data_IF_762093840234
#
_entry.id   IF_762093840234
#
_cell.length_a   1.000
_cell.length_b   1.000
_cell.length_c   1.000
_cell.angle_alpha   90.00
_cell.angle_beta   90.00
_cell.angle_gamma   90.00
#
_symmetry.space_group_name_H-M   'P 1'
#
loop_
_entity.id
_entity.type
_entity.pdbx_description
1 polymer ?
#
# COMPACT_ATOMS: atom_id res chain seq x y z
N UNK A 1 -3.72 -33.09 -2.09
CA UNK A 1 -3.34 -32.75 -1.18
C UNK A 1 -3.15 -31.00 -0.79
N UNK A 2 -2.25 -30.34 0.10
CA UNK A 2 -1.98 -29.20 0.05
C UNK A 2 -1.30 -28.56 -1.24
N UNK A 3 -0.50 -29.77 -1.86
CA UNK A 3 0.67 -29.05 -2.90
C UNK A 3 -0.08 -28.81 -4.02
N UNK A 4 -1.71 -29.83 -4.26
CA UNK A 4 -2.39 -28.97 -5.40
C UNK A 4 -3.40 -28.25 -5.35
N UNK A 5 -3.75 -28.18 -4.21
CA UNK A 5 -3.99 -26.72 -3.65
C UNK A 5 -3.43 -25.43 -4.05
N UNK A 6 -2.65 -25.08 -3.74
CA UNK A 6 -1.45 -24.40 -4.32
C UNK A 6 -1.37 -24.12 -5.12
N UNK A 7 -0.81 -25.25 -5.73
CA UNK A 7 -0.76 -25.01 -7.62
C UNK A 7 -2.21 -24.52 -8.34
N UNK A 8 -2.85 -24.96 -7.42
CA UNK A 8 -4.32 -24.28 -7.92
C UNK A 8 -4.74 -22.87 -7.68
N UNK A 9 -4.49 -22.39 -6.92
CA UNK A 9 -4.44 -20.87 -6.25
C UNK A 9 -3.63 -20.22 -6.50
N UNK A 10 -2.13 -20.72 -7.75
CA UNK A 10 -1.72 -19.81 -8.43
C UNK A 10 -2.29 -19.41 -9.48
N UNK A 11 -3.53 -19.79 -10.04
CA UNK A 11 -3.91 -19.85 -11.03
C UNK A 11 -5.03 -18.73 -10.97
N UNK A 12 -5.09 -18.36 -9.68
CA UNK A 12 -6.17 -17.19 -9.47
C UNK A 12 -5.50 -16.04 -8.79
N UNK A 13 -3.86 -15.84 -9.08
CA UNK A 13 -3.61 -14.76 -9.05
C UNK A 13 -3.65 -13.43 -9.72
N UNK A 14 -3.49 -12.36 -8.62
CA UNK A 14 -4.55 -10.95 -9.49
C UNK A 14 -4.58 -10.41 -8.44
N UNK A 15 -5.05 -8.91 -8.67
CA UNK A 15 -4.85 -8.22 -8.06
C UNK A 15 -3.93 -6.89 -8.48
N UNK A 16 -4.24 -6.48 -9.36
CA UNK A 16 -3.42 -5.35 -9.79
C UNK A 16 -3.24 -4.14 -9.07
N UNK A 17 -2.10 -3.57 -9.00
CA UNK A 17 -1.53 -2.09 -8.01
C UNK A 17 -2.51 -0.71 -8.94
N UNK A 18 -2.67 -1.13 -10.14
CA UNK A 18 -3.87 -0.41 -10.83
C UNK A 18 -4.99 0.12 -10.27
N UNK A 19 -5.43 -0.86 -9.28
CA UNK A 19 -6.41 -0.66 -8.62
C UNK A 19 -6.62 0.39 -6.78
N UNK A 20 -5.19 1.16 -7.15
CA UNK A 20 -5.27 1.67 -5.97
C UNK A 20 -5.90 2.94 -5.95
N UNK A 21 -6.60 3.41 -5.34
CA UNK A 21 -7.31 4.45 -5.16
C UNK A 21 -9.20 4.52 -5.39
N UNK A 22 -9.13 2.89 -5.40
CA UNK A 22 -10.97 2.71 -5.81
C UNK A 22 -10.74 1.22 -4.73
N UNK A 23 -12.65 1.44 -4.73
CA UNK A 23 -12.77 0.31 -3.44
C UNK A 23 -12.70 -1.25 -3.95
N UNK A 24 -12.29 -1.27 -5.16
CA UNK A 24 -11.07 -3.10 -5.67
C UNK A 24 -10.42 -3.28 -4.96
N UNK A 25 -9.55 -2.28 -4.29
CA UNK A 25 -8.09 -2.09 -3.65
C UNK A 25 -8.21 -3.00 -2.53
N UNK A 26 -9.45 -2.72 -1.48
CA UNK A 26 -9.22 -3.63 -0.63
C UNK A 26 -9.93 -4.86 -0.52
N UNK A 27 -10.53 -4.68 -1.57
CA UNK A 27 -11.10 -6.50 -2.22
C UNK A 27 -10.39 -7.28 -2.67
N UNK A 28 -8.81 -6.60 -2.68
CA UNK A 28 -8.21 -8.01 -3.43
C UNK A 28 -7.67 -8.82 -2.30
N UNK A 29 -7.39 -8.59 -0.68
CA UNK A 29 -7.48 -9.46 0.05
C UNK A 29 -8.48 -10.54 0.12
N UNK A 30 -9.86 -9.90 0.02
CA UNK A 30 -10.88 -10.97 0.22
C UNK A 30 -10.95 -11.86 -1.07
N UNK A 31 -10.65 -11.45 -1.99
CA UNK A 31 -10.48 -12.27 -3.72
C UNK A 31 -9.25 -13.20 -2.96
N UNK A 32 -7.96 -13.06 -2.56
CA UNK A 32 -7.00 -13.72 -1.97
C UNK A 32 -7.67 -14.88 -1.14
N UNK A 33 -8.27 -14.77 -0.42
CA UNK A 33 -8.54 -15.68 0.95
C UNK A 33 -9.85 -16.23 0.04
N UNK A 34 -10.59 -16.02 -0.70
CA UNK A 34 -11.82 -16.64 -1.23
C UNK A 34 -11.60 -17.51 -1.85
N UNK A 35 -10.29 -16.94 -2.94
CA UNK A 35 -9.86 -18.12 -3.75
C UNK A 35 -8.46 -19.10 -2.74
N UNK A 36 -8.00 -19.22 -2.10
CA UNK A 36 -7.63 -19.65 -1.58
C UNK A 36 -8.45 -21.31 -1.15
N UNK A 37 -9.46 -20.62 -0.76
CA UNK A 37 -10.50 -21.78 -0.17
C UNK A 37 -11.21 -22.75 -1.45
N UNK A 38 -11.22 -22.08 -2.39
CA UNK A 38 -12.17 -22.89 -3.65
C UNK A 38 -10.77 -23.72 -4.10
N UNK A 39 -9.60 -23.11 -3.93
CA UNK A 39 -8.82 -24.40 -4.48
C UNK A 39 -8.54 -25.30 -3.27
N UNK A 40 -8.35 -25.12 -2.23
CA UNK A 40 -9.25 -26.22 -1.41
C UNK A 40 -9.57 -27.09 -1.63
N UNK A 41 -10.83 -26.59 -2.21
CA UNK A 41 -12.40 -27.56 -2.41
C UNK A 41 -12.02 -28.39 -3.82
N UNK A 42 -11.27 -27.46 -4.91
CA UNK A 42 -11.05 -28.13 -6.08
C UNK A 42 -10.22 -29.48 -6.37
N UNK A 43 -9.14 -29.07 -4.94
CA UNK A 43 -7.74 -30.38 -5.06
C UNK A 43 -8.57 -31.20 -4.02
N UNK A 44 -9.65 -31.04 -3.24
CA UNK A 44 -10.36 -32.17 -2.17
C UNK A 44 -11.13 -32.59 -3.28
N UNK A 45 -12.04 -31.87 -4.25
CA UNK A 45 -12.41 -32.75 -5.47
C UNK A 45 -11.45 -33.55 -6.40
N UNK A 46 -10.49 -33.60 -5.98
CA UNK A 46 -9.77 -34.49 -7.63
C UNK A 46 -9.41 -33.57 -8.56
N UNK A 47 -9.57 -32.15 -8.65
CA UNK A 47 -8.99 -31.32 -9.55
C UNK A 47 -6.94 -31.30 -8.92
N UNK A 48 -6.06 -31.84 -9.95
CA UNK A 48 -4.85 -31.59 -10.26
C UNK A 48 -4.58 -30.86 -10.94
N UNK A 49 -3.36 -29.88 -10.29
CA UNK A 49 -2.32 -29.22 -10.99
C UNK A 49 -1.17 -29.57 -11.27
N UNK A 50 -0.06 -28.77 -11.76
CA UNK A 50 1.52 -28.78 -11.97
C UNK A 50 1.77 -28.83 -11.04
N UNK A 51 3.23 -29.15 -10.05
CA UNK A 51 3.82 -29.09 -8.69
C UNK A 51 4.72 -28.17 -9.10
N UNK A 52 5.52 -28.17 -9.80
CA UNK A 52 6.08 -26.79 -10.46
C UNK A 52 5.81 -25.73 -10.80
N UNK A 53 4.56 -25.66 -10.99
CA UNK A 53 4.14 -24.41 -11.64
C UNK A 53 4.59 -23.24 -10.81
N UNK A 54 4.93 -23.18 -9.60
CA UNK A 54 5.63 -21.96 -8.92
C UNK A 54 7.34 -21.80 -9.58
N UNK A 55 7.73 -22.44 -10.06
CA UNK A 55 9.43 -22.17 -10.34
C UNK A 55 9.59 -22.40 -11.92
N UNK A 56 8.29 -23.38 -12.64
CA UNK A 56 8.42 -23.33 -13.94
C UNK A 56 8.93 -22.47 -14.83
N UNK A 57 9.22 -22.63 -16.09
CA UNK A 57 9.39 -21.15 -17.33
C UNK A 57 8.68 -20.49 -17.47
N UNK A 58 7.14 -21.20 -17.63
CA UNK A 58 5.52 -20.18 -17.79
C UNK A 58 5.17 -20.11 -15.90
N UNK A 59 5.71 -20.48 -15.22
CA UNK A 59 5.19 -20.45 -14.02
C UNK A 59 4.78 -19.32 -13.15
N UNK A 60 4.36 -18.88 -12.07
CA UNK A 60 4.35 -18.29 -10.91
C UNK A 60 5.34 -16.77 -11.06
N UNK A 61 6.47 -17.56 -10.44
CA UNK A 61 7.55 -16.53 -10.54
C UNK A 61 7.81 -15.97 -12.26
N UNK A 62 8.05 -16.71 -12.95
CA UNK A 62 8.51 -16.11 -14.66
C UNK A 62 7.11 -15.25 -14.71
N UNK A 63 6.26 -15.14 -14.23
CA UNK A 63 4.73 -13.93 -14.62
C UNK A 63 4.98 -13.17 -13.73
N UNK A 64 5.50 -13.16 -12.55
CA UNK A 64 5.18 -12.25 -11.14
C UNK A 64 6.17 -11.53 -10.66
N UNK A 65 7.69 -13.07 -10.67
CA UNK A 65 8.53 -12.42 -10.07
C UNK A 65 9.55 -11.20 -10.41
N UNK A 66 9.56 -11.18 -11.83
CA UNK A 66 10.24 -9.74 -12.73
C UNK A 66 11.27 -10.22 -12.77
N UNK A 67 12.48 -9.73 -13.49
CA UNK A 67 13.78 -10.02 -13.82
C UNK A 67 14.62 -10.79 -13.23
N UNK A 68 14.68 -10.55 -12.08
CA UNK A 68 15.36 -11.04 -10.93
C UNK A 68 14.72 -12.03 -9.65
N UNK A 69 14.78 -13.45 -10.22
CA UNK A 69 14.43 -14.50 -9.19
C UNK A 69 14.61 -14.38 -8.39
N UNK A 70 14.61 -14.50 -7.18
CA UNK A 70 14.95 -15.22 -5.64
C UNK A 70 14.69 -16.27 -6.10
N UNK A 71 16.13 -16.74 -5.73
CA UNK A 71 16.70 -18.44 -5.41
C UNK A 71 15.56 -18.81 -4.20
N UNK A 72 14.82 -19.94 -4.93
CA UNK A 72 14.08 -21.08 -3.25
C UNK A 72 14.64 -21.45 -1.96
N UNK A 73 15.98 -21.93 -2.71
CA UNK A 73 17.11 -22.31 -1.61
C UNK A 73 17.78 -21.05 -0.84
N UNK A 74 17.33 -19.81 -0.92
CA UNK A 74 17.72 -18.90 -0.26
C UNK A 74 16.15 -18.61 1.13
N UNK A 75 15.36 -19.19 0.84
CA UNK A 75 14.05 -19.88 1.88
C UNK A 75 14.24 -20.52 3.18
N UNK A 76 14.60 -19.77 4.00
CA UNK A 76 14.59 -20.74 5.01
C UNK A 76 13.21 -21.06 5.41
N UNK A 77 12.98 -22.42 5.88
CA UNK A 77 11.30 -23.05 6.51
C UNK A 77 11.57 -23.22 7.59
N UNK A 78 11.97 -22.01 8.51
CA UNK A 78 12.27 -22.07 9.65
C UNK A 78 10.50 -22.40 10.65
N UNK A 79 11.44 -22.95 11.91
CA UNK A 79 10.13 -23.00 13.01
C UNK A 79 9.28 -21.90 13.16
N UNK A 80 9.11 -20.78 12.75
CA UNK A 80 8.88 -19.44 12.97
C UNK A 80 7.77 -18.94 11.78
N UNK A 81 6.96 -18.58 11.81
CA UNK A 81 5.71 -17.96 11.12
C UNK A 81 5.91 -16.32 10.93
N UNK A 82 5.95 -15.72 9.65
CA UNK A 82 6.50 -14.56 9.33
C UNK A 82 5.27 -13.48 10.38
N UNK A 83 4.02 -14.24 10.94
CA UNK A 83 2.73 -13.56 11.35
C UNK A 83 3.20 -13.10 12.91
N UNK A 84 4.24 -14.57 13.09
CA UNK A 84 5.17 -14.61 14.91
C UNK A 84 5.84 -13.98 14.54
N UNK A 85 6.86 -13.17 14.36
CA UNK A 85 7.87 -13.16 13.93
C UNK A 85 7.75 -11.18 13.61
N UNK A 86 7.03 -11.09 12.63
CA UNK A 86 6.43 -9.58 12.49
C UNK A 86 5.23 -9.30 12.53
N UNK A 87 4.42 -9.60 12.75
CA UNK A 87 2.72 -9.64 13.38
C UNK A 87 1.80 -8.44 12.24
N UNK A 88 0.70 -8.79 12.67
CA UNK A 88 0.05 -7.70 11.72
C UNK A 88 0.54 -6.39 12.04
N UNK A 89 1.03 -5.24 11.30
CA UNK A 89 1.07 -3.70 11.16
C UNK A 89 0.01 -3.16 11.58
N UNK A 90 -0.55 -2.88 12.47
CA UNK A 90 -1.82 -1.86 12.52
C UNK A 90 -1.42 -0.14 12.08
N UNK A 91 -2.63 0.32 11.36
CA UNK A 91 -1.95 1.95 10.84
C UNK A 91 -2.22 2.89 11.57
N UNK A 92 -1.39 3.52 11.86
CA UNK A 92 -1.87 5.09 12.67
C UNK A 92 -2.59 5.79 12.43
N UNK A 93 -2.62 6.06 10.96
CA UNK A 93 -3.49 6.64 9.91
C UNK A 93 -4.72 5.83 8.98
N UNK A 94 -5.78 6.18 8.95
CA UNK A 94 -6.43 5.53 8.19
C UNK A 94 -6.83 5.67 6.68
N UNK A 95 -5.15 6.00 6.22
CA UNK A 95 -4.79 6.56 4.78
C UNK A 95 -3.38 5.18 4.43
N UNK A 96 -2.98 5.30 3.04
CA UNK A 96 -1.89 4.43 2.14
C UNK A 96 -0.60 4.88 3.53
N UNK A 97 -0.17 3.78 3.95
CA UNK A 97 1.16 3.50 4.69
C UNK A 97 2.29 4.57 4.16
N UNK A 98 2.21 4.73 2.83
CA UNK A 98 3.45 5.85 2.00
C UNK A 98 3.27 7.15 2.72
N UNK A 99 2.03 7.61 3.41
CA UNK A 99 2.17 8.58 3.65
C UNK A 99 2.70 8.87 5.83
N UNK A 100 2.18 7.88 5.87
CA UNK A 100 2.50 8.06 7.63
C UNK A 100 3.57 8.81 7.92
N UNK A 101 5.01 7.98 7.69
CA UNK A 101 6.00 8.70 7.82
C UNK A 101 6.28 9.98 7.77
N UNK A 102 6.24 10.55 6.64
CA UNK A 102 5.38 12.46 6.54
C UNK A 102 4.65 12.91 7.03
N UNK A 103 3.69 12.16 7.66
CA UNK A 103 2.71 12.77 8.50
C UNK A 103 3.42 13.46 10.15
N UNK A 104 3.96 12.02 10.41
CA UNK A 104 4.59 12.14 11.67
C UNK A 104 5.73 13.16 11.65
N UNK A 105 6.61 13.09 10.58
CA UNK A 105 7.46 14.11 10.76
C UNK A 105 6.84 15.33 10.44
N UNK A 106 6.33 15.65 9.94
CA UNK A 106 5.67 17.15 9.45
C UNK A 106 5.08 17.42 10.95
N UNK A 107 4.07 16.79 11.16
CA UNK A 107 3.20 16.83 12.94
C UNK A 107 4.38 17.35 13.87
N UNK A 108 5.63 16.67 14.17
CA UNK A 108 6.55 16.88 14.44
C UNK A 108 6.87 18.38 14.77
N UNK A 109 8.10 18.64 13.49
CA UNK A 109 8.07 19.55 13.17
C UNK A 109 7.13 20.84 13.70
N UNK A 110 6.12 20.51 13.57
CA UNK A 110 4.88 21.84 13.93
C UNK A 110 4.89 21.87 15.47
N UNK A 111 5.19 20.91 16.08
CA UNK A 111 5.30 20.79 17.53
C UNK A 111 6.30 21.75 18.08
N UNK A 112 7.65 21.26 17.27
CA UNK A 112 8.87 21.48 17.94
C UNK A 112 8.88 23.08 17.27
N UNK A 113 8.14 23.91 16.12
CA UNK A 113 8.88 24.56 15.82
C UNK A 113 7.14 25.77 16.05
N UNK A 114 6.08 25.29 16.63
CA UNK A 114 4.80 26.33 16.56
C UNK A 114 4.05 27.08 15.66
N UNK A 115 4.41 25.98 14.09
CA UNK A 115 3.97 26.73 13.14
C UNK A 115 2.81 26.92 12.41
N UNK A 116 1.66 27.30 12.29
CA UNK A 116 0.41 27.14 11.64
C UNK A 116 0.41 27.11 10.07
N UNK A 117 -0.47 26.43 9.43
CA UNK A 117 -0.21 25.55 8.72
C UNK A 117 -0.45 26.85 6.99
N UNK A 118 -1.44 27.70 7.94
CA UNK A 118 -1.48 28.80 6.58
C UNK A 118 -0.54 29.74 6.52
N UNK A 119 0.96 30.11 7.45
CA UNK A 119 2.06 30.59 7.35
C UNK A 119 2.95 29.89 6.56
N UNK A 120 2.78 28.68 5.93
CA UNK A 120 3.53 27.94 5.46
C UNK A 120 3.57 28.25 3.94
N UNK A 121 4.58 28.87 2.87
CA UNK A 121 4.36 29.17 1.40
C UNK A 121 4.49 27.43 1.11
N UNK A 122 5.36 26.76 1.38
CA UNK A 122 5.90 25.27 0.78
C UNK A 122 5.93 24.19 1.54
N UNK A 123 5.32 22.79 1.75
CA UNK A 123 6.16 21.84 2.08
C UNK A 123 6.75 20.52 0.91
N UNK A 124 8.01 20.72 0.88
CA UNK A 124 8.70 20.09 0.06
C UNK A 124 8.70 18.53 0.73
N UNK A 125 8.13 17.31 0.13
CA UNK A 125 8.12 15.60 0.66
C UNK A 125 9.01 14.95 -0.40
N UNK A 126 10.14 14.34 0.39
CA UNK A 126 10.64 13.54 -0.70
C UNK A 126 10.13 11.67 -0.21
N UNK A 127 10.43 11.09 -0.74
CA UNK A 127 9.75 9.36 -0.49
C UNK A 127 10.54 8.49 -1.23
N UNK A 128 10.52 6.88 -0.80
CA UNK A 128 10.98 6.20 -1.93
C UNK A 128 9.99 6.33 -3.26
N UNK A 129 10.77 5.65 -4.24
CA UNK A 129 9.45 5.78 -5.60
C UNK A 129 8.68 5.10 -5.62
N UNK A 130 8.25 3.61 -4.87
CA UNK A 130 7.39 3.30 -4.54
C UNK A 130 6.65 3.84 -4.13
N UNK A 131 6.68 4.84 -3.10
CA UNK A 131 5.69 5.69 -2.45
C UNK A 131 4.85 6.74 -3.50
N UNK A 132 6.22 7.34 -4.41
CA UNK A 132 5.77 8.00 -4.95
C UNK A 132 4.41 7.29 -6.36
N UNK A 133 4.78 6.45 -6.61
CA UNK A 133 3.70 5.38 -7.55
C UNK A 133 2.22 4.75 -6.89
N UNK A 134 2.71 4.75 -5.46
CA UNK A 134 1.40 4.46 -4.49
C UNK A 134 0.37 5.77 -4.55
N UNK A 135 0.80 7.03 -4.37
CA UNK A 135 0.07 8.35 -3.86
C UNK A 135 0.41 8.81 -4.90
N UNK A 136 -0.63 7.97 -6.20
CA UNK A 136 -1.24 9.01 -7.43
C UNK A 136 -2.19 9.77 -7.90
N UNK A 137 -2.68 10.61 -6.11
CA UNK A 137 -4.21 11.22 -6.08
C UNK A 137 -3.49 12.97 -5.63
N UNK A 138 -2.98 13.46 -6.67
CA UNK A 138 -2.19 14.93 -6.23
C UNK A 138 -3.68 16.04 -5.72
N UNK A 139 -5.06 15.48 -6.45
CA UNK A 139 -6.25 16.43 -6.12
C UNK A 139 -6.93 15.23 -6.49
N UNK A 140 -7.56 14.75 -5.62
CA UNK A 140 -8.19 13.49 -5.00
C UNK A 140 -9.75 13.99 -5.50
N UNK A 141 -10.27 13.55 -6.48
CA UNK A 141 -12.15 13.20 -6.69
C UNK A 141 -12.79 12.74 -5.85
N UNK A 142 -12.26 11.68 -4.44
CA UNK A 142 -13.31 11.07 -3.74
C UNK A 142 -12.09 9.74 -2.40
N UNK A 143 -13.16 9.76 -1.79
CA UNK A 143 -12.44 9.61 -0.19
C UNK A 143 -11.36 8.23 -0.61
N UNK A 144 -11.59 7.73 -1.43
CA UNK A 144 -10.65 6.53 -1.75
C UNK A 144 -9.42 7.15 -2.22
N UNK A 145 -9.33 8.04 -2.99
CA UNK A 145 -8.21 8.65 -3.86
C UNK A 145 -7.39 9.45 -2.79
N UNK A 146 -8.44 9.83 -2.24
CA UNK A 146 -7.72 10.95 -0.96
C UNK A 146 -7.06 10.23 0.21
N UNK A 147 -7.08 8.75 0.27
CA UNK A 147 -6.34 7.70 0.83
C UNK A 147 -4.83 7.40 0.47
N UNK A 148 -4.90 7.87 -1.07
CA UNK A 148 -3.69 7.66 -1.78
C UNK A 148 -3.08 9.34 -2.27
N UNK A 149 -3.72 10.14 -1.43
CA UNK A 149 -3.45 11.58 -1.64
C UNK A 149 -2.26 12.07 -0.37
N UNK A 150 -0.75 12.37 -1.25
CA UNK A 150 0.05 12.73 -0.26
C UNK A 150 -0.32 14.10 0.53
N UNK A 151 -0.81 15.11 -0.84
CA UNK A 151 -1.33 16.24 -0.55
C UNK A 151 -2.37 16.54 0.03
N UNK A 152 -3.66 15.73 -0.10
CA UNK A 152 -4.88 15.61 1.18
C UNK A 152 -4.57 15.20 2.23
N UNK A 153 -3.86 14.28 2.53
CA UNK A 153 -3.70 13.52 4.07
C UNK A 153 -2.62 14.47 4.94
N UNK A 154 -1.56 15.17 4.16
CA UNK A 154 -0.53 16.39 4.91
C UNK A 154 -1.21 17.39 5.33
N UNK A 155 -2.21 17.77 4.39
CA UNK A 155 -3.07 19.19 4.75
C UNK A 155 -3.90 19.18 5.68
N UNK A 156 -4.71 18.13 5.62
CA UNK A 156 -5.88 17.14 7.06
C UNK A 156 -4.97 17.14 7.68
N UNK A 157 -4.32 16.63 7.81
CA UNK A 157 -3.73 16.24 9.36
C UNK A 157 -2.93 17.62 10.11
N UNK A 158 -2.32 18.05 9.56
CA UNK A 158 -1.40 19.45 10.22
C UNK A 158 -2.29 20.49 10.52
N UNK A 159 -3.78 20.42 9.73
CA UNK A 159 -4.99 21.68 10.27
C UNK A 159 -5.61 20.95 11.39
N UNK A 160 -5.56 19.87 11.28
CA UNK A 160 -6.65 19.13 12.42
C UNK A 160 -6.06 18.81 13.57
N UNK A 161 -4.40 18.43 13.49
CA UNK A 161 -3.66 17.89 14.59
C UNK A 161 -3.70 16.47 14.77
N UNK A 162 -4.48 15.59 13.80
CA UNK A 162 -4.78 14.09 13.31
C UNK A 162 -5.29 14.04 12.16
N UNK A 163 -5.59 13.09 11.82
CA UNK A 163 -6.20 12.34 10.59
C UNK A 163 -7.19 11.07 11.27
N UNK A 164 -8.61 11.07 11.07
CA UNK A 164 -9.36 10.14 11.51
C UNK A 164 -9.96 9.75 10.20
N UNK A 165 -10.67 8.21 10.16
CA UNK A 165 -11.80 7.87 9.19
C UNK A 165 -13.24 8.88 8.79
N UNK A 166 -12.88 9.92 9.83
CA UNK A 166 -14.39 11.00 9.53
C UNK A 166 -13.65 12.06 8.51
N UNK A 167 -12.39 12.29 8.41
CA UNK A 167 -11.85 12.86 7.14
C UNK A 167 -12.07 12.76 5.86
N UNK A 168 -12.39 11.22 5.74
CA UNK A 168 -12.54 10.45 4.60
C UNK A 168 -13.87 10.46 3.96
N UNK A 169 -14.47 11.29 4.74
CA UNK A 169 -16.34 10.97 3.98
C UNK A 169 -16.04 11.93 2.76
N UNK A 170 -16.86 11.86 2.05
CA UNK A 170 -17.17 13.21 0.80
C UNK A 170 -17.46 14.69 0.90
N UNK A 171 -17.68 14.75 2.09
CA UNK A 171 -17.75 16.23 2.61
C UNK A 171 -16.06 16.73 2.67
N UNK A 172 -15.94 15.85 4.15
CA UNK A 172 -14.95 16.10 4.35
C UNK A 172 -13.67 16.26 3.28
N UNK A 173 -13.65 15.90 2.42
CA UNK A 173 -12.58 16.08 1.01
C UNK A 173 -12.24 17.20 0.38
N UNK A 174 -13.53 17.78 0.81
CA UNK A 174 -14.42 18.49 0.17
C UNK A 174 -13.54 20.30 0.57
N UNK A 175 -13.31 19.82 1.82
CA UNK A 175 -13.42 21.49 2.84
C UNK A 175 -12.52 22.20 1.84
N UNK A 176 -12.81 23.41 2.23
CA UNK A 176 -11.96 24.57 1.18
C UNK A 176 -10.86 24.69 2.20
N UNK A 177 -10.79 24.96 3.45
CA UNK A 177 -9.33 24.93 4.35
C UNK A 177 -8.69 24.09 4.14
N UNK A 178 -8.53 22.45 3.49
CA UNK A 178 -7.89 21.43 3.16
C UNK A 178 -7.77 21.70 1.62
N UNK A 179 -8.29 22.06 0.78
CA UNK A 179 -8.51 22.38 -0.49
C UNK A 179 -7.34 23.72 -0.54
N UNK A 180 -7.64 24.49 -0.43
CA UNK A 180 -6.58 25.66 -0.55
C UNK A 180 -5.07 25.54 0.09
N UNK A 181 -4.69 24.57 1.33
CA UNK A 181 -3.67 24.33 1.34
C UNK A 181 -2.50 22.97 0.33
N UNK A 182 -3.40 22.24 -0.24
CA UNK A 182 -2.74 21.13 -0.96
C UNK A 182 -2.14 21.67 -2.19
N UNK A 183 -1.85 23.00 -2.82
CA UNK A 183 -1.07 23.29 -4.31
C UNK A 183 0.20 23.37 -3.31
N UNK A 184 0.69 23.81 -1.90
CA UNK A 184 1.34 24.63 -1.36
C UNK A 184 2.38 22.80 -1.03
N UNK A 185 1.89 21.87 -0.99
CA UNK A 185 2.61 20.28 -1.17
C UNK A 185 2.77 19.58 -2.21
N UNK A 186 4.39 19.48 -2.35
CA UNK A 186 5.40 19.29 -3.29
C UNK A 186 6.32 17.51 -2.82
N UNK A 187 5.43 16.52 -3.84
CA UNK A 187 5.72 15.27 -3.62
C UNK A 187 7.17 14.60 -4.28
N UNK A 188 8.45 14.63 -4.37
CA UNK A 188 9.54 13.60 -5.21
C UNK A 188 9.68 12.50 -4.39
N UNK A 189 10.64 11.68 -5.52
CA UNK A 189 11.19 10.38 -4.89
C UNK A 189 12.59 10.68 -4.66
N UNK A 190 12.81 9.98 -3.62
CA UNK A 190 14.57 10.16 -3.57
C UNK A 190 15.40 9.59 -5.07
N UNK A 191 16.63 10.62 -5.02
CA UNK A 191 17.69 9.89 -5.99
C UNK A 191 17.68 8.49 -5.82
N UNK A 192 18.60 7.53 -6.78
CA UNK A 192 18.51 6.20 -6.46
C UNK A 192 20.41 6.22 -5.40
N UNK A 193 20.65 7.30 -5.46
CA UNK A 193 21.86 7.37 -4.16
C UNK A 193 21.34 7.26 -3.24
N UNK A 194 20.37 8.81 -2.69
CA UNK A 194 19.44 8.89 -1.37
C UNK A 194 18.67 7.62 -0.73
N UNK A 195 18.08 6.88 -2.08
CA UNK A 195 17.74 5.68 -1.65
C UNK A 195 18.63 4.66 -0.51
N UNK A 196 20.12 4.13 -0.90
CA UNK A 196 20.87 3.77 -0.71
C UNK A 196 21.84 3.89 0.67
N UNK A 197 21.81 4.64 0.97
CA UNK A 197 22.42 5.39 2.64
C UNK A 197 21.43 5.19 3.35
#
# INVERSE_FOLDING_TARGET
>A
GVAQAMSIATSFAGGLKGQFGTPVKPLHAGIAARNAVDAAYLARAGITGKLDILEGSQGFLGLFGGAEQAGWSALSWDESHIIETRGLVTKLHPCCASTHRVIDAARDLQKEHGFVLDDVRRIDTKVGRSAVDNLAYPDPADEMQARFSMQYCLAAALLQGRLSLADFTRDAIFRPEIRRQMPKIFMSAFSVEEERG
#
